data_IF_015978031520
#
_entry.id   IF_015978031520
#
_cell.length_a   1.000
_cell.length_b   1.000
_cell.length_c   1.000
_cell.angle_alpha   90.00
_cell.angle_beta   90.00
_cell.angle_gamma   90.00
#
_symmetry.space_group_name_H-M   'P 1'
#
loop_
_entity.id
_entity.type
_entity.pdbx_description
1 polymer ?
#
# COMPACT_ATOMS: atom_id res chain seq x y z
N UNK A 1 11.14 -18.05 -19.19
CA UNK A 1 10.79 -18.73 -18.00
C UNK A 1 10.10 -18.01 -17.15
N UNK A 2 8.94 -18.80 -16.43
CA UNK A 2 8.11 -18.42 -15.37
C UNK A 2 8.55 -17.76 -14.20
N UNK A 3 8.14 -17.23 -13.19
CA UNK A 3 8.43 -16.99 -11.82
C UNK A 3 8.12 -18.52 -10.89
N UNK A 4 9.03 -18.84 -10.58
CA UNK A 4 8.24 -19.93 -9.86
C UNK A 4 8.92 -19.67 -7.95
N UNK A 5 7.97 -20.60 -7.34
CA UNK A 5 7.39 -20.43 -6.12
C UNK A 5 8.22 -19.54 -5.08
N UNK A 6 9.89 -20.18 -5.27
CA UNK A 6 10.84 -19.76 -5.22
C UNK A 6 11.24 -18.52 -5.45
N UNK A 7 11.36 -18.45 -6.63
CA UNK A 7 11.89 -16.95 -7.11
C UNK A 7 10.31 -15.89 -6.14
N UNK A 8 9.25 -16.32 -6.67
CA UNK A 8 8.27 -15.48 -5.38
C UNK A 8 9.02 -15.12 -4.39
N UNK A 9 8.99 -16.21 -3.72
CA UNK A 9 9.55 -15.88 -1.90
C UNK A 9 11.02 -14.78 -2.07
N UNK A 10 11.44 -14.54 -2.69
CA UNK A 10 12.78 -13.80 -2.53
C UNK A 10 12.53 -12.58 -3.50
N UNK A 11 11.47 -12.10 -4.41
CA UNK A 11 10.45 -11.25 -4.62
C UNK A 11 9.95 -9.89 -3.51
N UNK A 12 9.11 -10.99 -2.56
CA UNK A 12 8.35 -10.74 -1.67
C UNK A 12 9.20 -10.26 -0.66
N UNK A 13 9.79 -11.12 -0.20
CA UNK A 13 10.96 -10.17 0.83
C UNK A 13 11.97 -9.43 0.31
N UNK A 14 12.11 -9.09 -0.78
CA UNK A 14 12.72 -7.93 -1.48
C UNK A 14 12.17 -6.44 -1.32
N UNK A 15 10.59 -6.85 -1.45
CA UNK A 15 10.03 -5.71 -1.88
C UNK A 15 9.33 -5.20 -0.32
N UNK A 16 9.13 -6.37 0.31
CA UNK A 16 9.21 -6.31 1.91
C UNK A 16 10.56 -5.06 2.37
N UNK A 17 11.61 -5.71 2.22
CA UNK A 17 12.87 -4.79 2.75
C UNK A 17 12.63 -3.29 2.23
N UNK A 18 12.28 -3.42 0.93
CA UNK A 18 12.73 -1.73 0.36
C UNK A 18 11.70 -1.03 0.75
N UNK A 19 10.78 -1.25 0.58
CA UNK A 19 9.41 -0.81 1.04
C UNK A 19 9.52 -0.20 3.36
N UNK A 20 10.04 -0.95 3.37
CA UNK A 20 10.67 -0.66 5.37
C UNK A 20 11.85 0.31 4.88
N UNK A 21 12.72 0.06 4.31
CA UNK A 21 14.10 1.13 4.57
C UNK A 21 14.36 2.21 3.83
N UNK A 22 13.28 2.38 2.44
CA UNK A 22 13.35 2.96 1.17
C UNK A 22 14.25 2.80 0.73
N UNK A 23 15.20 1.92 0.64
CA UNK A 23 16.88 1.94 0.37
C UNK A 23 17.24 0.89 -0.49
N UNK A 24 17.97 1.08 -1.57
CA UNK A 24 18.56 -0.18 -2.33
C UNK A 24 19.05 -1.63 -1.60
N UNK A 25 18.56 -2.63 -2.15
CA UNK A 25 19.03 -3.42 -1.00
C UNK A 25 20.03 -4.80 -1.31
N UNK A 26 20.56 -4.54 -0.73
CA UNK A 26 22.02 -5.73 -0.90
C UNK A 26 21.75 -7.05 -0.52
N UNK A 27 22.02 -7.77 -1.97
CA UNK A 27 21.82 -9.23 -2.01
C UNK A 27 22.38 -9.83 -1.04
N UNK A 28 23.32 -9.68 -0.21
CA UNK A 28 23.55 -10.28 1.04
C UNK A 28 22.13 -10.34 2.51
N UNK A 29 21.74 -9.12 2.56
CA UNK A 29 20.85 -8.72 3.41
C UNK A 29 19.76 -9.21 3.25
N UNK A 30 19.53 -9.46 1.92
CA UNK A 30 17.69 -10.82 1.55
C UNK A 30 18.69 -12.20 1.77
N UNK A 31 19.75 -12.63 1.96
CA UNK A 31 20.15 -13.72 1.43
C UNK A 31 20.32 -14.10 3.36
N UNK A 32 20.66 -13.27 4.45
CA UNK A 32 20.05 -13.18 5.62
C UNK A 32 19.09 -13.27 5.86
N UNK A 33 18.15 -12.25 5.21
CA UNK A 33 16.60 -12.23 5.65
C UNK A 33 15.81 -13.39 5.34
N UNK A 34 16.20 -14.43 4.29
CA UNK A 34 15.84 -15.58 4.05
C UNK A 34 17.03 -16.78 4.37
N UNK A 35 17.71 -16.70 5.28
CA UNK A 35 18.17 -17.94 5.61
C UNK A 35 19.27 -18.69 4.58
N UNK A 36 19.55 -17.88 3.99
CA UNK A 36 20.23 -18.56 2.34
C UNK A 36 21.27 -18.29 2.25
N UNK A 37 22.41 -18.69 1.53
CA UNK A 37 23.80 -18.14 1.59
C UNK A 37 23.89 -16.75 0.23
N UNK A 38 25.07 -15.85 0.51
CA UNK A 38 25.15 -14.82 -0.27
C UNK A 38 24.78 -14.85 -1.97
N UNK A 39 25.27 -16.63 -2.30
CA UNK A 39 25.31 -16.31 -3.77
C UNK A 39 24.46 -17.34 -4.23
N UNK A 40 23.69 -17.62 -3.42
CA UNK A 40 22.09 -18.54 -3.70
C UNK A 40 21.60 -16.88 -3.63
N UNK A 41 21.43 -16.08 -3.05
CA UNK A 41 20.84 -14.22 -3.07
C UNK A 41 21.16 -13.63 -4.50
N UNK A 42 22.41 -13.87 -4.65
CA UNK A 42 22.88 -13.22 -5.73
C UNK A 42 22.26 -13.73 -7.35
N UNK A 43 22.42 -15.28 -7.18
CA UNK A 43 21.91 -16.02 -8.60
C UNK A 43 20.25 -15.66 -8.38
N UNK A 44 19.42 -16.17 -7.41
CA UNK A 44 18.17 -15.99 -7.65
C UNK A 44 17.29 -14.44 -8.44
N UNK A 45 18.22 -12.92 -7.40
CA UNK A 45 17.99 -11.89 -8.25
C UNK A 45 18.39 -11.39 -9.37
N UNK A 46 19.62 -12.30 -9.89
CA UNK A 46 19.48 -12.26 -11.05
C UNK A 46 18.76 -12.54 -12.14
N UNK A 47 18.41 -13.67 -11.40
CA UNK A 47 17.13 -14.49 -12.47
C UNK A 47 15.70 -13.63 -12.16
N UNK A 48 15.65 -13.02 -11.24
CA UNK A 48 14.42 -12.33 -11.22
C UNK A 48 14.46 -10.95 -11.82
N UNK A 49 15.96 -10.08 -11.95
CA UNK A 49 15.84 -9.21 -13.17
C UNK A 49 15.83 -9.32 -14.35
N UNK A 50 16.54 -10.64 -15.15
CA UNK A 50 15.82 -11.39 -16.45
C UNK A 50 14.95 -10.73 -16.50
N UNK A 51 13.66 -11.34 -15.61
CA UNK A 51 12.09 -11.29 -16.14
C UNK A 51 11.94 -9.59 -15.57
N UNK A 52 12.73 -8.73 -15.67
CA UNK A 52 12.07 -7.30 -15.09
C UNK A 52 11.61 -6.86 -14.03
N UNK A 53 11.67 -7.73 -13.17
CA UNK A 53 10.89 -7.68 -11.67
C UNK A 53 11.57 -6.73 -10.85
N UNK A 54 12.96 -6.78 -11.39
CA UNK A 54 14.17 -6.24 -10.14
C UNK A 54 15.34 -5.60 -11.13
N UNK A 55 15.72 -4.29 -10.72
CA UNK A 55 16.64 -3.56 -10.88
C UNK A 55 17.70 -3.62 -10.26
N UNK A 56 19.02 -3.56 -10.98
CA UNK A 56 20.54 -3.69 -10.13
C UNK A 56 21.29 -2.51 -10.79
N UNK A 57 21.54 -1.74 -9.58
CA UNK A 57 22.35 -0.48 -9.32
C UNK A 57 23.46 -1.11 -8.62
N UNK A 58 24.98 -0.13 -8.78
CA UNK A 58 26.09 -0.16 -8.17
C UNK A 58 26.07 1.33 -7.32
N UNK A 59 26.33 1.23 -6.01
CA UNK A 59 26.56 2.22 -4.99
C UNK A 59 27.52 2.45 -4.31
N UNK A 60 27.95 3.53 -4.03
CA UNK A 60 29.42 3.51 -2.97
C UNK A 60 29.14 2.52 -1.99
N UNK A 61 30.31 1.82 -1.65
CA UNK A 61 30.43 1.52 -0.29
C UNK A 61 30.55 2.69 0.75
N UNK A 62 30.11 2.84 1.73
CA UNK A 62 30.64 3.72 2.76
C UNK A 62 31.63 2.83 4.04
N UNK A 63 31.82 1.74 3.71
CA UNK A 63 33.15 0.79 4.66
C UNK A 63 34.12 0.89 3.84
N UNK A 64 34.22 0.89 2.07
CA UNK A 64 35.59 0.67 1.56
C UNK A 64 35.40 1.45 0.47
N UNK A 65 36.61 2.71 0.85
CA UNK A 65 36.81 3.61 -0.23
C UNK A 65 37.17 2.94 -1.98
N UNK A 66 36.21 3.45 -2.65
CA UNK A 66 36.31 2.93 -4.19
C UNK A 66 35.91 1.62 -5.06
N UNK A 67 35.36 0.51 -3.73
CA UNK A 67 33.97 -0.38 -4.19
C UNK A 67 33.18 0.30 -4.12
N UNK A 68 32.27 -0.08 -5.53
CA UNK A 68 30.84 0.15 -5.50
C UNK A 68 30.26 -1.45 -4.92
N UNK A 69 28.89 -1.89 -4.37
CA UNK A 69 28.47 -2.84 -4.05
C UNK A 69 27.18 -2.69 -5.09
N UNK A 70 26.78 -3.97 -4.68
CA UNK A 70 25.61 -4.21 -5.95
C UNK A 70 24.68 -4.16 -4.57
N UNK A 71 23.40 -3.26 -5.67
CA UNK A 71 22.31 -3.34 -4.86
C UNK A 71 20.84 -3.68 -5.95
N UNK A 72 20.00 -3.91 -5.26
CA UNK A 72 18.59 -4.41 -6.05
C UNK A 72 17.36 -3.38 -5.33
N UNK A 73 16.82 -3.26 -6.82
CA UNK A 73 15.38 -2.59 -6.42
C UNK A 73 14.75 -3.19 -7.06
N UNK A 74 13.22 -2.91 -6.32
CA UNK A 74 12.14 -3.37 -7.11
C UNK A 74 11.48 -2.98 -8.07
N UNK A 75 11.12 -3.40 -9.11
CA UNK A 75 10.51 -2.21 -10.15
C UNK A 75 9.30 -2.04 -10.38
N UNK A 76 8.19 -0.93 -10.80
CA UNK A 76 6.72 -0.93 -11.20
C UNK A 76 6.08 -2.55 -11.00
N UNK A 77 6.89 -3.17 -12.25
CA UNK A 77 6.09 -4.58 -12.46
C UNK A 77 6.16 -5.66 -10.96
N UNK A 78 7.30 -5.50 -10.35
CA UNK A 78 7.18 -6.65 -9.02
C UNK A 78 6.55 -5.92 -8.10
N UNK A 79 6.36 -4.75 -7.97
CA UNK A 79 5.26 -3.86 -7.03
C UNK A 79 3.70 -4.85 -7.52
N UNK A 80 3.45 -4.59 -8.81
CA UNK A 80 2.36 -4.89 -9.09
C UNK A 80 1.80 -6.81 -9.36
N UNK A 81 2.99 -7.19 -9.39
CA UNK A 81 3.03 -8.63 -9.24
C UNK A 81 2.65 -9.10 -7.56
N UNK A 82 2.86 -8.33 -6.98
CA UNK A 82 2.90 -8.70 -5.26
C UNK A 82 2.01 -8.34 -5.05
N UNK A 83 1.37 -6.79 -5.24
CA UNK A 83 -0.31 -6.19 -4.57
C UNK A 83 -1.00 -7.20 -5.65
N UNK A 84 -0.82 -8.15 -6.51
CA UNK A 84 -1.81 -9.28 -6.81
C UNK A 84 -1.80 -10.61 -5.88
N UNK A 85 -0.81 -10.80 -4.75
CA UNK A 85 -0.80 -11.79 -4.25
C UNK A 85 -1.99 -11.85 -2.79
N UNK A 86 -3.01 -11.01 -3.37
CA UNK A 86 -4.33 -10.82 -1.71
C UNK A 86 -5.08 -11.66 -2.59
N UNK A 87 -5.61 -12.54 -1.49
CA UNK A 87 -6.63 -13.11 -1.52
C UNK A 87 -8.09 -12.49 -1.48
N UNK A 88 -8.61 -12.90 -2.49
CA UNK A 88 -9.69 -12.62 -2.96
C UNK A 88 -11.05 -12.58 -1.89
N UNK A 89 -10.85 -12.94 -0.89
CA UNK A 89 -11.85 -13.64 -0.24
C UNK A 89 -11.55 -13.08 1.50
N UNK A 90 -11.78 -12.20 2.15
CA UNK A 90 -12.04 -12.10 3.69
C UNK A 90 -12.75 -12.89 4.40
N UNK A 91 -11.89 -13.50 5.16
CA UNK A 91 -12.96 -14.30 6.42
C UNK A 91 -13.17 -12.62 7.51
N UNK A 92 -15.25 -12.96 7.64
CA UNK A 92 -15.73 -11.89 8.49
C UNK A 92 -15.13 -11.57 9.91
N UNK A 93 -14.01 -12.83 10.38
CA UNK A 93 -13.47 -12.27 11.46
C UNK A 93 -12.63 -11.06 10.89
N UNK A 94 -11.54 -11.38 10.38
CA UNK A 94 -10.41 -10.62 9.48
C UNK A 94 -11.16 -8.94 9.46
N UNK A 95 -12.35 -9.08 8.86
CA UNK A 95 -12.74 -7.60 8.40
C UNK A 95 -12.93 -7.18 9.15
N UNK A 96 -13.60 -7.81 10.33
CA UNK A 96 -14.37 -7.18 11.64
C UNK A 96 -12.96 -6.75 12.47
N UNK A 97 -11.41 -7.36 12.53
CA UNK A 97 -10.61 -6.72 13.02
C UNK A 97 -10.41 -5.57 12.13
N UNK A 98 -10.06 -5.56 11.08
CA UNK A 98 -9.68 -4.40 10.23
C UNK A 98 -10.97 -3.38 10.86
N UNK A 99 -11.79 -3.25 11.04
CA UNK A 99 -13.23 -2.06 10.77
C UNK A 99 -12.50 -1.67 12.46
N UNK A 100 -12.65 -2.50 13.37
CA UNK A 100 -11.79 -2.59 14.77
C UNK A 100 -10.80 -1.18 14.69
N UNK A 101 -9.66 -1.88 14.18
CA UNK A 101 -8.50 -1.70 13.52
C UNK A 101 -8.45 0.14 13.58
N UNK A 102 -9.58 0.24 12.13
CA UNK A 102 -9.52 2.00 11.61
C UNK A 102 -10.33 2.85 12.71
N UNK A 103 -10.96 2.06 12.97
CA UNK A 103 -11.98 2.57 14.19
C UNK A 103 -11.31 3.60 15.23
N UNK A 104 -10.30 2.34 16.00
CA UNK A 104 -9.38 3.16 16.63
C UNK A 104 -8.52 4.18 16.59
N UNK A 105 -7.72 4.13 15.44
CA UNK A 105 -7.11 5.09 14.51
C UNK A 105 -7.80 6.18 14.45
N UNK A 106 -8.88 6.21 13.95
CA UNK A 106 -9.85 7.44 13.53
C UNK A 106 -9.99 8.20 15.39
N UNK A 107 -10.13 7.44 16.23
CA UNK A 107 -10.73 8.09 17.61
C UNK A 107 -9.39 8.24 18.12
N UNK A 108 -8.42 7.45 17.86
CA UNK A 108 -7.05 8.18 18.21
C UNK A 108 -6.75 9.69 17.94
N UNK A 109 -7.02 10.03 16.48
CA UNK A 109 -6.73 11.14 16.17
C UNK A 109 -7.34 12.80 16.61
N UNK A 110 -8.25 12.06 18.10
CA UNK A 110 -8.18 13.03 18.98
C UNK A 110 -6.67 13.55 20.00
N UNK A 111 -5.37 12.57 20.15
CA UNK A 111 -4.61 12.18 21.13
C UNK A 111 -3.35 12.19 20.03
N UNK A 112 -3.19 12.10 18.96
CA UNK A 112 -1.83 11.50 17.89
C UNK A 112 -2.20 12.75 16.81
N UNK A 113 -0.78 13.14 16.78
CA UNK A 113 -1.32 13.94 15.45
C UNK A 113 -1.35 13.40 13.87
N UNK A 114 -1.92 13.71 13.60
CA UNK A 114 -2.72 13.80 11.88
C UNK A 114 -1.22 12.84 10.90
N UNK A 115 -0.42 13.89 11.31
CA UNK A 115 1.03 12.89 10.47
C UNK A 115 1.45 11.28 10.58
N UNK A 116 1.87 11.44 11.83
CA UNK A 116 2.36 10.11 12.72
C UNK A 116 0.77 9.11 12.40
N UNK A 117 -0.42 9.41 12.68
CA UNK A 117 -1.61 8.92 12.30
C UNK A 117 -1.27 7.99 10.34
N UNK A 118 -0.90 9.11 9.89
CA UNK A 118 -0.68 8.60 8.46
C UNK A 118 0.81 7.71 8.10
N UNK A 119 1.40 7.80 8.99
CA UNK A 119 2.56 7.35 8.81
C UNK A 119 2.32 5.89 8.99
N UNK A 120 1.68 5.51 10.60
CA UNK A 120 1.23 4.28 10.67
C UNK A 120 0.39 3.42 9.79
N UNK A 121 -0.75 4.08 9.40
CA UNK A 121 -1.39 3.56 8.42
C UNK A 121 -1.02 2.85 7.27
N UNK A 122 0.07 3.67 6.76
CA UNK A 122 1.22 3.25 5.34
C UNK A 122 1.84 2.40 6.16
N UNK A 123 2.61 2.08 6.98
CA UNK A 123 3.70 1.08 6.95
C UNK A 123 2.34 -0.40 7.38
N UNK A 124 1.00 -0.53 7.66
CA UNK A 124 0.34 -1.44 8.09
C UNK A 124 -0.62 -1.74 6.27
N UNK A 125 -1.03 -0.83 5.72
CA UNK A 125 -1.51 -1.11 4.33
C UNK A 125 -0.43 -2.34 3.67
N UNK A 126 0.90 -2.45 3.71
CA UNK A 126 1.48 -3.31 2.76
C UNK A 126 1.26 -5.19 3.66
N UNK A 127 1.08 -4.90 4.59
CA UNK A 127 0.65 -6.07 5.66
C UNK A 127 -0.83 -6.86 5.36
N UNK A 128 -1.38 -6.13 4.75
CA UNK A 128 -2.93 -6.64 4.79
C UNK A 128 -3.07 -7.52 3.44
N UNK A 129 -3.65 -9.13 3.90
CA UNK A 129 -3.55 -10.03 3.41
C UNK A 129 -4.41 -10.47 2.24
N UNK A 130 -5.87 -9.57 2.44
CA UNK A 130 -6.43 -10.18 1.70
C UNK A 130 -7.33 -8.75 0.90
N UNK A 131 -7.97 -8.18 -0.63
CA UNK A 131 -8.33 -7.08 -1.39
C UNK A 131 -9.08 -6.26 -0.51
N UNK A 132 -10.35 -6.52 0.25
CA UNK A 132 -10.98 -5.65 1.08
C UNK A 132 -10.42 -5.27 2.48
N UNK A 133 -9.65 -5.75 2.96
CA UNK A 133 -8.64 -5.12 4.28
C UNK A 133 -7.87 -4.13 3.41
N UNK A 134 -7.16 -4.60 2.86
CA UNK A 134 -6.21 -3.27 1.93
C UNK A 134 -7.05 -2.09 1.52
N UNK A 135 -8.02 -2.27 0.79
CA UNK A 135 -9.33 -1.44 0.71
C UNK A 135 -9.63 -0.08 1.44
N UNK A 136 -10.40 -1.14 2.41
CA UNK A 136 -10.69 -0.46 4.00
C UNK A 136 -9.56 0.32 4.39
N UNK A 137 -8.02 0.02 4.78
CA UNK A 137 -7.28 0.47 4.94
C UNK A 137 -7.06 1.81 4.37
N UNK A 138 -6.86 1.86 3.07
CA UNK A 138 -6.61 2.56 2.00
C UNK A 138 -7.83 3.95 2.35
N UNK A 139 -9.12 3.22 2.28
CA UNK A 139 -10.53 4.19 2.70
C UNK A 139 -10.37 5.11 4.23
N UNK A 140 -9.65 4.00 5.15
CA UNK A 140 -9.43 5.07 6.69
C UNK A 140 -8.31 5.78 6.32
N UNK A 141 -7.19 5.91 5.54
CA UNK A 141 -6.42 6.82 5.50
C UNK A 141 -6.94 8.17 4.76
N UNK A 142 -7.93 7.73 3.69
CA UNK A 142 -8.74 8.90 3.27
C UNK A 142 -9.85 9.75 4.55
N UNK A 143 -10.01 9.01 4.69
CA UNK A 143 -10.64 9.52 6.00
C UNK A 143 -10.28 10.36 7.23
N UNK A 144 -8.96 9.82 7.36
CA UNK A 144 -8.44 10.59 8.27
C UNK A 144 -7.50 11.72 7.41
N UNK A 145 -7.35 11.77 6.41
CA UNK A 145 -6.92 13.03 5.71
C UNK A 145 -8.72 13.96 5.27
N UNK A 146 -9.64 13.41 5.20
CA UNK A 146 -10.56 14.08 5.50
C UNK A 146 -11.05 15.13 6.84
N UNK A 147 -10.68 14.38 7.77
CA UNK A 147 -10.75 15.00 9.21
C UNK A 147 -9.84 15.93 9.38
N UNK A 148 -8.47 15.65 8.36
CA UNK A 148 -7.20 16.99 8.48
C UNK A 148 -8.13 18.35 7.81
N UNK A 149 -8.56 18.06 6.70
CA UNK A 149 -9.39 19.06 6.22
C UNK A 149 -10.16 20.10 6.49
N UNK A 150 -11.20 18.63 7.89
CA UNK A 150 -12.19 19.92 8.49
C UNK A 150 -13.00 20.90 8.03
N UNK A 151 -13.98 21.23 8.61
CA UNK A 151 -14.89 22.71 7.98
C UNK A 151 -15.29 22.26 7.22
N UNK A 152 -15.77 23.28 6.03
CA UNK A 152 -16.69 23.34 4.80
C UNK A 152 -16.27 21.94 4.01
N UNK A 153 -15.05 21.93 3.65
CA UNK A 153 -14.76 20.73 2.43
C UNK A 153 -14.92 19.47 3.29
N UNK A 154 -14.58 19.18 4.44
CA UNK A 154 -15.20 17.77 4.85
C UNK A 154 -17.09 18.05 4.92
N UNK A 155 -17.31 18.72 5.30
CA UNK A 155 -18.65 18.31 4.46
C UNK A 155 -20.34 18.18 3.56
N UNK A 156 -19.13 19.16 2.59
CA UNK A 156 -18.86 19.30 1.07
C UNK A 156 -18.80 17.35 0.65
N UNK A 157 -17.66 17.09 0.82
CA UNK A 157 -17.38 15.70 0.54
C UNK A 157 -18.37 14.86 0.57
N UNK A 158 -18.46 14.65 2.50
CA UNK A 158 -20.07 13.96 2.85
C UNK A 158 -21.12 14.02 2.43
N UNK A 159 -21.44 15.33 2.49
CA UNK A 159 -23.08 15.23 2.05
C UNK A 159 -22.70 14.89 0.03
N UNK A 160 -21.90 15.00 -0.71
CA UNK A 160 -21.87 14.82 -1.90
C UNK A 160 -21.64 12.78 -1.92
N UNK A 161 -20.86 12.42 -1.36
CA UNK A 161 -20.93 11.07 -1.67
C UNK A 161 -21.89 10.28 -1.06
N UNK A 162 -22.51 10.72 0.25
CA UNK A 162 -23.74 10.34 0.36
C UNK A 162 -25.14 10.60 -0.29
N UNK A 163 -24.65 11.27 -0.80
CA UNK A 163 -26.19 10.99 -2.10
C UNK A 163 -26.07 10.53 -3.84
N UNK A 164 -25.00 9.72 -3.75
CA UNK A 164 -24.51 8.98 -4.59
C UNK A 164 -25.79 7.96 -4.65
N UNK A 165 -26.15 7.60 -6.41
CA UNK A 165 -27.19 7.02 -6.89
C UNK A 165 -27.36 5.10 -5.92
N UNK A 166 -25.63 4.97 -6.36
CA UNK A 166 -25.22 3.61 -5.69
C UNK A 166 -24.05 3.53 -4.90
N UNK A 167 -23.73 2.58 -4.22
CA UNK A 167 -22.53 2.37 -3.41
C UNK A 167 -20.86 2.60 -3.89
N UNK A 168 -20.98 2.13 -5.50
CA UNK A 168 -19.64 1.86 -6.04
C UNK A 168 -19.51 3.49 -6.33
N UNK A 169 -20.51 3.92 -6.54
CA UNK A 169 -20.29 5.36 -7.24
C UNK A 169 -20.26 6.67 -5.99
N UNK A 170 -20.75 6.17 -4.96
CA UNK A 170 -20.62 6.94 -3.53
C UNK A 170 -19.26 6.35 -3.14
N UNK A 171 -18.51 5.18 -3.29
CA UNK A 171 -17.39 5.05 -2.88
C UNK A 171 -16.07 5.98 -4.08
N UNK A 172 -16.58 5.98 -5.13
CA UNK A 172 -15.78 6.45 -5.89
C UNK A 172 -15.32 7.71 -6.11
N UNK A 173 -16.45 8.79 -5.92
CA UNK A 173 -17.07 10.31 -4.90
C UNK A 173 -16.02 10.31 -4.40
N UNK A 174 -16.31 10.01 -3.67
CA UNK A 174 -15.85 10.01 -1.44
C UNK A 174 -13.77 9.87 -2.44
N UNK A 175 -13.73 8.74 -2.49
CA UNK A 175 -12.00 8.59 -3.03
C UNK A 175 -11.37 9.53 -3.81
N UNK A 176 -12.51 9.84 -5.10
CA UNK A 176 -11.78 10.97 -6.66
C UNK A 176 -11.43 12.18 -5.44
N UNK A 177 -12.76 12.84 -4.82
CA UNK A 177 -12.73 14.31 -4.26
C UNK A 177 -11.70 14.21 -3.35
N UNK A 178 -11.35 13.31 -2.39
CA UNK A 178 -10.50 13.19 -1.19
C UNK A 178 -9.09 12.98 -1.89
N UNK A 179 -8.85 12.60 -2.70
CA UNK A 179 -7.47 12.16 -3.55
C UNK A 179 -7.45 13.92 -4.36
N UNK A 180 -8.07 14.51 -4.86
CA UNK A 180 -8.16 15.69 -5.75
C UNK A 180 -7.99 17.26 -4.29
N UNK A 181 -8.15 17.08 -3.35
CA UNK A 181 -7.89 17.86 -2.64
C UNK A 181 -6.03 17.55 -1.68
N UNK A 182 -5.92 16.16 -1.75
CA UNK A 182 -4.18 15.49 -1.05
C UNK A 182 -3.74 16.25 -2.43
N UNK A 183 -4.08 16.38 -3.25
CA UNK A 183 -2.57 16.73 -5.01
C UNK A 183 -2.57 18.07 -4.81
N UNK A 184 -3.04 19.28 -4.11
CA UNK A 184 -3.33 20.34 -4.03
C UNK A 184 -2.07 20.92 -2.92
N UNK A 185 -2.40 20.01 -1.83
CA UNK A 185 -1.94 19.95 -0.26
C UNK A 185 -0.62 19.38 -0.01
N UNK A 186 -0.05 18.28 -0.92
CA UNK A 186 0.92 17.74 -0.58
C UNK A 186 2.40 17.80 -1.62
N UNK A 187 3.87 17.83 -1.75
CA UNK A 187 4.68 17.93 -2.44
C UNK A 187 4.27 16.53 -3.54
N UNK A 188 4.99 16.69 -5.14
CA UNK A 188 4.72 16.20 -6.04
C UNK A 188 5.22 14.79 -5.59
N UNK A 189 5.93 14.27 -5.19
CA UNK A 189 6.28 12.60 -4.73
C UNK A 189 4.98 11.84 -4.23
N UNK A 190 4.74 12.59 -3.06
CA UNK A 190 3.95 12.23 -2.09
C UNK A 190 2.19 12.34 -3.13
N UNK A 191 1.75 13.14 -3.63
CA UNK A 191 0.72 13.46 -4.72
C UNK A 191 0.83 11.63 -5.66
N UNK A 192 1.88 11.77 -6.18
CA UNK A 192 1.73 10.32 -6.88
C UNK A 192 2.04 9.15 -6.13
N UNK A 193 2.13 8.79 -4.96
CA UNK A 193 2.47 7.50 -4.09
C UNK A 193 1.09 7.86 -3.86
N UNK A 194 0.21 8.85 -3.34
CA UNK A 194 -1.25 8.74 -3.19
C UNK A 194 -2.33 8.73 -4.37
N UNK A 195 -2.07 8.73 -5.80
CA UNK A 195 -2.58 8.23 -6.82
C UNK A 195 -2.15 7.32 -6.94
N UNK A 196 -1.49 6.60 -6.95
CA UNK A 196 -0.61 5.07 -6.87
C UNK A 196 -1.51 4.58 -6.40
N UNK A 197 -1.83 4.35 -4.77
CA UNK A 197 -2.88 3.58 -4.01
C UNK A 197 -4.11 3.76 -4.32
N UNK A 198 -4.62 5.26 -4.68
CA UNK A 198 -6.09 5.11 -5.22
C UNK A 198 -6.31 4.35 -6.40
N UNK A 199 -5.67 4.58 -7.56
CA UNK A 199 -5.47 3.71 -8.79
C UNK A 199 -5.71 2.55 -7.96
N UNK A 200 -4.47 1.49 -7.58
CA UNK A 200 -4.80 -0.09 -7.00
C UNK A 200 -6.20 0.04 -6.35
N UNK A 201 -6.31 0.73 -5.26
CA UNK A 201 -7.87 1.05 -4.72
C UNK A 201 -9.03 0.78 -5.91
N UNK A 202 -9.12 1.56 -6.86
CA UNK A 202 -10.16 2.07 -8.09
C UNK A 202 -9.91 0.12 -8.05
N UNK A 203 -8.72 -0.07 -8.65
CA UNK A 203 -8.59 -1.74 -10.03
C UNK A 203 -9.51 -2.81 -9.04
N UNK A 204 -8.96 -2.71 -7.60
CA UNK A 204 -9.71 -3.75 -6.63
C UNK A 204 -11.01 -3.63 -6.66
N UNK A 205 -11.37 -2.72 -5.88
CA UNK A 205 -12.68 -2.18 -5.88
C UNK A 205 -14.14 -2.20 -7.09
N UNK A 206 -13.51 -2.55 -8.51
CA UNK A 206 -14.39 -3.17 -9.61
C UNK A 206 -14.18 -4.61 -9.51
N UNK A 207 -13.25 -5.32 -9.14
CA UNK A 207 -12.84 -6.64 -8.98
C UNK A 207 -13.93 -7.65 -7.98
N UNK A 208 -13.87 -6.59 -6.73
CA UNK A 208 -14.38 -6.91 -5.35
C UNK A 208 -15.84 -7.66 -5.45
N UNK A 209 -16.29 -8.84 -4.67
CA UNK A 209 -17.91 -9.31 -4.82
C UNK A 209 -18.62 -7.92 -3.98
N UNK A 210 -20.11 -7.39 -4.90
CA UNK A 210 -21.08 -7.02 -4.05
C UNK A 210 -21.10 -6.88 -2.76
N UNK A 211 -20.99 -8.09 -2.10
CA UNK A 211 -21.06 -8.21 -0.56
C UNK A 211 -19.73 -7.39 0.04
N UNK A 212 -18.36 -7.91 -0.51
CA UNK A 212 -17.59 -6.77 0.14
C UNK A 212 -17.77 -5.46 -0.08
N UNK A 213 -18.03 -4.82 -1.68
CA UNK A 213 -17.78 -3.81 -1.87
C UNK A 213 -19.40 -2.49 -0.97
N UNK A 214 -20.32 -3.37 -0.05
CA UNK A 214 -20.73 -3.19 0.27
C UNK A 214 -20.49 -2.75 2.04
N UNK A 215 -19.76 -3.38 1.86
CA UNK A 215 -18.78 -3.56 3.45
C UNK A 215 -17.80 -2.31 3.18
N UNK A 216 -17.51 -1.87 2.21
CA UNK A 216 -16.68 -0.88 2.13
C UNK A 216 -17.23 0.76 2.38
N UNK A 217 -18.52 0.60 1.64
CA UNK A 217 -19.37 1.71 1.84
C UNK A 217 -20.02 2.00 2.85
N UNK A 218 -20.53 0.67 3.51
CA UNK A 218 -20.79 0.61 5.31
C UNK A 218 -19.75 1.40 5.91
N UNK A 219 -18.12 0.89 5.68
CA UNK A 219 -17.28 1.42 7.00
C UNK A 219 -17.12 3.13 6.59
N UNK A 220 -17.06 3.37 5.52
CA UNK A 220 -17.56 4.96 4.86
C UNK A 220 -17.98 5.64 5.19
N UNK A 221 -19.57 5.17 5.75
CA UNK A 221 -20.61 5.64 6.26
C UNK A 221 -20.64 5.60 7.82
N UNK A 222 -20.11 4.87 8.23
CA UNK A 222 -19.66 4.48 9.61
C UNK A 222 -18.96 6.04 10.25
N UNK A 223 -18.05 6.45 9.41
CA UNK A 223 -17.30 7.31 9.73
C UNK A 223 -17.54 8.71 8.96
N UNK A 224 -18.75 9.06 8.28
CA UNK A 224 -19.31 10.07 7.74
C UNK A 224 -19.73 10.75 9.27
#
# INVERSE_FOLDING_TARGET
MTLTTRRMQFLQKLVDLYHKTSLPIHYETLGQALGVSKWTAYDMLKEIEKLGFVSRSYEGNPNETGRSQVVFTPTAKASGLLKQSRTDTADSGAWNETVAGIKALLKSLKYTGVNDLIKKVLKEIPEKTTNVEFCGYVLGLLMIYLKKLGGKTETLIRHISGKAPDKEMGLTMFVGTVLGTIIHSVNEELGLEAADLVAEFLRIMKELPVKEQAMLYELMGEAL
#
